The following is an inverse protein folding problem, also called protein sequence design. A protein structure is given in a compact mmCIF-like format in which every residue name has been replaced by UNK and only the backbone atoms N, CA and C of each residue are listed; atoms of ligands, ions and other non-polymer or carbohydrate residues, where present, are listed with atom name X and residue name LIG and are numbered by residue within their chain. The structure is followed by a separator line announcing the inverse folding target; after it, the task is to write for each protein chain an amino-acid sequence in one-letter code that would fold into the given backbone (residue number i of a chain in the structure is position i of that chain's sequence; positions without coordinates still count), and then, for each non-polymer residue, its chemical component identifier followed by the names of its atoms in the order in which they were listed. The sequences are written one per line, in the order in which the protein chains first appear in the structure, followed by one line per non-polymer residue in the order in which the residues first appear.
data_IF_318197979798
#
_entry.id   IF_318197979798
#
_cell.length_a   1.000
_cell.length_b   1.000
_cell.length_c   1.000
_cell.angle_alpha   90.00
_cell.angle_beta   90.00
_cell.angle_gamma   90.00
#
_symmetry.space_group_name_H-M   'P 1'
#
loop_
_entity.id
_entity.type
_entity.pdbx_description
1 polymer ?
#
# COMPACT_ATOMS: atom_id res chain seq x y z
N UNK A 1 -35.45 -9.31 -10.85
CA UNK A 1 -35.49 -9.94 -9.41
C UNK A 1 -34.21 -8.73 -9.07
N UNK A 2 -34.42 -8.49 -8.30
CA UNK A 2 -33.52 -7.05 -7.41
C UNK A 2 -32.46 -7.66 -6.81
N UNK A 3 -31.96 -8.79 -6.69
CA UNK A 3 -31.08 -9.41 -6.30
C UNK A 3 -29.68 -9.82 -6.98
N UNK A 4 -30.23 -9.53 -8.19
CA UNK A 4 -29.19 -9.63 -9.00
C UNK A 4 -28.15 -8.72 -9.04
N UNK A 5 -28.37 -7.71 -9.49
CA UNK A 5 -27.99 -6.08 -9.23
C UNK A 5 -26.77 -6.01 -8.60
N UNK A 6 -26.99 -6.22 -7.29
CA UNK A 6 -26.23 -6.31 -5.69
C UNK A 6 -24.40 -6.82 -6.26
N UNK A 7 -24.80 -8.17 -6.89
CA UNK A 7 -23.86 -8.67 -7.34
C UNK A 7 -22.69 -7.67 -8.37
N UNK A 8 -23.26 -7.05 -9.05
CA UNK A 8 -22.68 -6.66 -9.97
C UNK A 8 -21.79 -5.78 -9.70
N UNK A 9 -22.37 -4.55 -8.20
CA UNK A 9 -21.88 -3.55 -7.72
C UNK A 9 -20.20 -3.98 -7.06
N UNK A 10 -20.42 -5.40 -6.72
CA UNK A 10 -18.73 -5.64 -6.41
C UNK A 10 -17.54 -6.07 -7.56
N UNK A 11 -16.29 -5.14 -7.08
CA UNK A 11 -15.80 -5.23 -8.00
C UNK A 11 -14.78 -6.29 -7.73
N UNK A 12 -15.13 -7.35 -8.50
CA UNK A 12 -14.26 -9.25 -8.05
C UNK A 12 -12.91 -8.90 -8.76
N UNK A 13 -12.26 -8.35 -9.48
CA UNK A 13 -10.53 -8.47 -9.74
C UNK A 13 -9.96 -7.57 -9.13
N UNK A 14 -10.50 -6.16 -7.67
CA UNK A 14 -9.70 -5.57 -6.73
C UNK A 14 -9.94 -6.55 -5.78
N UNK A 15 -11.02 -7.32 -5.26
CA UNK A 15 -10.70 -8.29 -4.25
C UNK A 15 -10.29 -9.60 -4.56
N UNK A 16 -10.14 -10.21 -5.85
CA UNK A 16 -8.87 -10.73 -6.14
C UNK A 16 -7.67 -10.81 -5.81
N UNK A 17 -7.22 -9.10 -6.59
CA UNK A 17 -5.90 -8.52 -6.19
C UNK A 17 -5.86 -8.35 -4.83
N UNK A 18 -6.60 -7.71 -3.87
CA UNK A 18 -6.26 -8.35 -2.38
C UNK A 18 -6.10 -9.06 -1.33
N UNK A 19 -7.08 -10.29 -2.19
CA UNK A 19 -6.78 -11.65 -1.23
C UNK A 19 -5.42 -12.39 -1.92
N UNK A 20 -5.27 -12.07 -3.08
CA UNK A 20 -3.79 -12.89 -3.86
C UNK A 20 -2.77 -12.11 -2.51
N UNK A 21 -2.81 -10.66 -2.44
CA UNK A 21 -2.17 -10.04 -1.55
C UNK A 21 -1.74 -10.07 -0.39
N UNK A 22 -3.24 -10.59 0.57
CA UNK A 22 -2.61 -11.36 1.61
C UNK A 22 -2.72 -12.34 2.08
N UNK A 23 -2.87 -13.67 0.71
CA UNK A 23 -2.12 -14.76 0.79
C UNK A 23 -0.48 -14.67 0.18
N UNK A 24 0.45 -14.33 -0.12
CA UNK A 24 1.64 -13.65 -0.29
C UNK A 24 2.08 -13.11 0.46
N UNK A 25 1.80 -12.13 1.30
CA UNK A 25 1.91 -11.60 2.46
C UNK A 25 1.99 -12.96 3.66
N UNK A 26 0.72 -13.45 4.03
CA UNK A 26 0.93 -14.59 5.07
C UNK A 26 1.96 -15.77 4.39
N UNK A 27 1.64 -15.98 3.44
CA UNK A 27 2.70 -16.88 2.87
C UNK A 27 4.57 -16.47 3.12
N UNK A 28 4.92 -15.18 2.74
CA UNK A 28 6.14 -14.46 3.25
C UNK A 28 6.22 -14.71 4.51
N UNK A 29 5.39 -14.56 5.84
CA UNK A 29 5.42 -14.49 7.19
C UNK A 29 5.39 -15.80 7.65
N UNK A 30 5.04 -16.98 7.14
CA UNK A 30 5.41 -18.38 7.63
C UNK A 30 6.78 -18.65 7.38
N UNK A 31 6.89 -18.37 6.25
CA UNK A 31 8.71 -18.68 6.16
C UNK A 31 9.64 -18.21 6.55
N UNK A 32 9.10 -17.37 7.82
CA UNK A 32 9.81 -16.46 8.82
C UNK A 32 10.57 -15.30 7.47
N UNK A 33 9.93 -14.73 6.72
CA UNK A 33 10.72 -13.42 5.73
C UNK A 33 10.73 -12.49 6.26
N UNK A 34 9.97 -12.10 7.73
CA UNK A 34 10.12 -10.97 8.44
C UNK A 34 11.79 -11.08 8.83
N UNK A 35 12.11 -12.54 9.44
CA UNK A 35 13.34 -12.16 9.71
C UNK A 35 14.46 -12.32 8.71
N UNK A 36 14.32 -12.44 7.77
CA UNK A 36 15.67 -12.25 6.55
C UNK A 36 15.80 -10.89 6.24
N UNK A 37 14.58 -10.11 6.27
CA UNK A 37 14.48 -9.27 6.07
C UNK A 37 15.33 -7.94 7.25
N UNK A 38 14.93 -9.08 8.91
CA UNK A 38 15.86 -8.48 9.80
C UNK A 38 17.75 -8.51 9.97
N UNK A 39 17.91 -9.68 9.50
CA UNK A 39 18.86 -10.36 9.23
C UNK A 39 19.90 -9.23 8.33
N UNK A 40 19.44 -9.14 7.11
CA UNK A 40 20.03 -8.50 6.05
C UNK A 40 19.88 -7.34 6.13
N UNK A 41 18.78 -6.25 6.72
CA UNK A 41 19.27 -5.40 7.32
C UNK A 41 20.65 -4.96 8.66
N UNK A 42 20.23 -5.81 9.63
CA UNK A 42 21.22 -5.86 10.29
C UNK A 42 22.73 -6.19 10.04
N UNK A 43 23.05 -7.04 9.25
CA UNK A 43 24.46 -7.08 8.56
C UNK A 43 24.47 -6.11 7.81
N UNK A 44 23.74 -5.01 7.34
CA UNK A 44 24.34 -3.98 6.24
C UNK A 44 24.20 -2.92 7.59
N UNK A 45 24.33 -2.91 9.28
CA UNK A 45 24.80 -2.40 10.07
C UNK A 45 23.91 -1.15 10.43
N UNK A 46 22.73 -1.31 9.21
CA UNK A 46 21.31 -0.64 9.70
C UNK A 46 20.44 -1.17 10.84
N UNK A 47 19.95 -0.57 11.96
CA UNK A 47 18.94 -1.11 13.21
C UNK A 47 17.74 -0.44 12.81
N UNK A 48 16.57 -1.96 12.56
CA UNK A 48 15.41 -0.98 12.83
C UNK A 48 14.57 -0.58 13.66
N UNK A 49 15.08 -0.66 14.58
CA UNK A 49 15.35 0.57 16.08
C UNK A 49 15.13 1.62 16.06
N UNK A 50 16.30 1.88 14.59
CA UNK A 50 16.35 3.72 14.53
C UNK A 50 15.14 4.22 13.57
N UNK A 51 14.82 5.03 14.18
CA UNK A 51 13.11 5.49 13.37
C UNK A 51 13.39 6.00 12.14
N UNK A 52 14.21 6.71 11.75
CA UNK A 52 14.47 7.14 10.26
C UNK A 52 14.72 6.06 9.57
N UNK A 53 15.07 4.82 10.04
CA UNK A 53 15.49 3.50 8.68
C UNK A 53 13.94 2.75 9.05
N UNK A 54 13.23 2.74 10.03
CA UNK A 54 12.55 2.03 10.54
C UNK A 54 10.99 3.06 9.34
N UNK A 55 11.26 4.58 9.66
CA UNK A 55 10.14 5.29 8.94
C UNK A 55 10.39 5.33 7.05
N UNK A 56 11.22 4.86 6.67
CA UNK A 56 12.33 4.78 5.10
C UNK A 56 11.55 3.45 4.84
N UNK A 57 11.58 2.36 5.51
CA UNK A 57 11.36 0.90 5.19
C UNK A 57 9.61 0.93 5.87
N UNK A 58 9.11 1.86 6.37
CA UNK A 58 7.62 1.76 6.52
C UNK A 58 7.45 2.26 5.02
N UNK A 59 7.46 3.22 4.42
CA UNK A 59 7.50 4.15 3.23
C UNK A 59 7.25 3.02 2.49
N UNK A 60 8.75 2.70 2.00
CA UNK A 60 8.91 1.72 0.86
C UNK A 60 8.21 0.94 1.19
N UNK A 61 7.71 0.05 2.41
CA UNK A 61 6.62 -1.11 2.10
C UNK A 61 5.41 -0.83 1.94
N UNK A 62 4.85 -0.02 2.22
CA UNK A 62 3.35 0.66 2.19
C UNK A 62 2.99 1.37 0.70
N UNK A 63 4.24 1.66 0.21
CA UNK A 63 4.33 1.78 -1.07
C UNK A 63 4.29 0.82 -2.23
N UNK A 64 4.84 -0.20 -2.16
CA UNK A 64 5.08 -1.84 -2.93
C UNK A 64 3.54 -2.58 -2.53
N UNK A 65 3.49 -3.12 -0.91
CA UNK A 65 2.36 -3.88 -0.53
C UNK A 65 1.16 -3.41 0.17
N UNK A 66 0.66 -1.94 -0.11
CA UNK A 66 -0.43 -1.37 0.29
C UNK A 66 -0.39 -1.25 1.90
N UNK A 67 -0.76 -0.29 2.55
CA UNK A 67 -1.07 -0.03 3.91
C UNK A 67 -1.54 -0.90 4.94
N UNK A 68 -2.38 -1.69 4.64
CA UNK A 68 -2.84 -2.62 5.56
C UNK A 68 -1.35 -4.15 5.74
N UNK A 69 -1.44 -4.58 4.35
CA UNK A 69 -0.24 -5.52 5.03
C UNK A 69 1.19 -4.86 5.38
N UNK A 70 1.34 -3.82 4.89
CA UNK A 70 2.57 -2.81 5.02
C UNK A 70 2.41 -3.11 6.80
N UNK A 71 1.22 -2.72 7.26
CA UNK A 71 1.67 -2.42 8.90
C UNK A 71 1.47 -3.93 9.60
N UNK A 72 0.52 -4.85 8.97
CA UNK A 72 0.67 -6.00 9.47
C UNK A 72 1.82 -6.85 9.69
N UNK A 73 2.76 -6.54 8.27
CA UNK A 73 3.66 -6.89 8.48
C UNK A 73 5.15 -6.60 9.23
N UNK A 74 5.61 -4.65 9.48
CA UNK A 74 5.62 -4.16 10.41
C UNK A 74 5.55 -4.61 11.81
N UNK A 75 4.07 -4.62 12.00
CA UNK A 75 4.01 -4.63 13.66
C UNK A 75 4.52 -5.79 13.84
N UNK A 76 4.55 -6.96 13.49
CA UNK A 76 4.87 -8.57 13.11
C UNK A 76 5.73 -8.71 13.67
N UNK A 77 6.91 -7.82 13.62
CA UNK A 77 8.37 -7.70 13.97
C UNK A 77 9.01 -7.53 14.87
N UNK A 78 8.25 -6.99 15.95
CA UNK A 78 7.97 -6.61 16.86
C UNK A 78 7.30 -6.80 18.05
N UNK A 79 7.64 -7.60 19.29
CA UNK A 79 6.54 -8.24 20.57
C UNK A 79 6.48 -7.49 21.50
N UNK A 80 6.81 -6.14 21.53
CA UNK A 80 5.95 -4.88 21.86
C UNK A 80 7.20 -3.54 21.24
N UNK A 81 6.49 -3.29 20.48
CA UNK A 81 6.75 -2.35 19.83
C UNK A 81 6.41 -0.70 20.79
N UNK A 82 7.81 -0.25 20.49
CA UNK A 82 7.70 1.15 21.66
C UNK A 82 6.97 1.91 20.65
N UNK A 83 6.03 2.66 21.56
CA UNK A 83 4.73 3.93 21.28
C UNK A 83 5.14 5.32 20.11
N UNK A 84 6.50 5.41 20.47
CA UNK A 84 6.90 5.98 19.11
C UNK A 84 7.21 5.86 17.85
N UNK A 85 7.23 4.34 17.84
CA UNK A 85 7.75 3.66 16.63
C UNK A 85 5.99 3.30 16.04
N UNK A 86 5.06 3.00 16.78
CA UNK A 86 3.61 2.45 16.17
C UNK A 86 3.21 3.91 15.88
N UNK A 87 3.43 5.72 16.42
CA UNK A 87 2.74 6.45 15.87
C UNK A 87 3.91 6.69 14.49
N UNK A 88 5.20 6.44 14.02
CA UNK A 88 5.81 6.31 12.95
C UNK A 88 5.37 5.24 11.74
N UNK A 89 5.02 4.37 12.41
CA UNK A 89 4.37 3.24 11.42
C UNK A 89 2.80 4.20 11.07
N UNK A 90 2.08 4.70 11.39
CA UNK A 90 0.71 4.91 11.17
C UNK A 90 1.02 6.11 10.47
N UNK A 91 1.69 6.83 10.86
CA UNK A 91 1.86 8.37 10.04
C UNK A 91 2.29 8.01 8.28
N UNK A 92 3.61 7.76 8.60
CA UNK A 92 4.45 7.13 6.92
C UNK A 92 3.78 5.99 6.58
N UNK A 93 2.91 4.99 7.23
CA UNK A 93 1.63 4.21 6.16
C UNK A 93 0.79 5.17 5.87
N UNK A 94 0.08 5.79 6.18
CA UNK A 94 -1.05 7.32 5.45
C UNK A 94 -0.53 8.06 4.73
N UNK A 95 1.04 8.21 4.59
CA UNK A 95 1.26 9.39 3.93
C UNK A 95 2.09 8.54 2.26
N UNK A 96 2.46 7.26 2.98
CA UNK A 96 3.18 6.98 1.56
C UNK A 96 1.92 5.77 0.72
N UNK A 97 1.14 5.38 1.61
CA UNK A 97 -0.14 4.40 0.75
C UNK A 97 -0.86 5.56 -0.27
N UNK A 98 -0.79 6.69 -0.15
CA UNK A 98 -1.60 7.36 -0.50
C UNK A 98 -0.97 8.37 -1.75
N UNK A 99 0.96 7.82 -1.88
CA UNK A 99 1.44 8.88 -2.77
C UNK A 99 1.62 7.95 -4.17
N UNK A 100 1.12 6.67 -4.21
CA UNK A 100 1.32 6.10 -5.75
C UNK A 100 -0.12 5.22 -6.00
N UNK A 101 -0.30 4.90 -7.22
CA UNK A 101 -1.43 4.48 -7.68
C UNK A 101 -1.17 2.71 -7.26
N UNK A 102 -0.58 2.45 -7.37
CA UNK A 102 -0.19 0.98 -6.20
C UNK A 102 0.18 0.76 -5.15
N UNK A 103 0.24 1.70 -4.32
CA UNK A 103 0.49 2.10 -3.09
C UNK A 103 -0.94 1.89 -2.27
N UNK A 104 -2.13 2.38 -2.74
CA UNK A 104 -3.48 2.15 -2.30
C UNK A 104 -4.47 1.31 -2.62
N UNK A 105 -4.69 0.28 -2.07
CA UNK A 105 -6.25 -0.29 -3.35
C UNK A 105 -7.66 1.16 -3.51
N UNK A 106 -7.18 1.97 -2.61
CA UNK A 106 -8.77 3.14 -2.72
C UNK A 106 -8.21 3.77 -3.94
N UNK A 107 -6.65 4.27 -4.39
CA UNK A 107 -6.04 4.50 -5.39
C UNK A 107 -6.33 3.88 -6.51
N UNK A 108 -6.49 2.53 -7.24
CA UNK A 108 -6.73 1.74 -7.55
C UNK A 108 -8.66 1.45 -7.71
N UNK A 109 -9.40 1.65 -6.58
CA UNK A 109 -11.28 1.83 -6.96
C UNK A 109 -11.10 3.11 -7.85
N UNK A 110 -10.75 4.24 -7.48
CA UNK A 110 -10.81 5.61 -7.99
C UNK A 110 -10.20 5.41 -9.84
N UNK A 111 -9.01 4.90 -9.65
CA UNK A 111 -8.66 4.27 -11.30
C UNK A 111 -9.49 3.72 -12.22
N UNK A 112 -9.90 2.64 -11.42
CA UNK A 112 -10.77 1.68 -11.98
C UNK A 112 -11.90 1.92 -12.31
N UNK A 113 -12.53 2.76 -11.52
CA UNK A 113 -14.23 3.36 -11.97
C UNK A 113 -14.06 4.98 -12.50
N UNK A 114 -12.97 5.61 -12.71
CA UNK A 114 -12.60 6.62 -13.47
C UNK A 114 -12.42 5.78 -14.98
N UNK A 115 -12.03 4.67 -15.08
CA UNK A 115 -11.79 4.32 -16.61
C UNK A 115 -13.28 3.93 -17.16
N UNK A 116 -13.57 3.27 -16.14
CA UNK A 116 -15.19 2.83 -16.52
C UNK A 116 -16.28 3.71 -17.50
N UNK A 117 -15.59 5.16 -16.98
CA UNK A 117 -16.36 6.50 -17.34
C UNK A 117 -15.96 7.21 -18.19
N UNK A 118 -15.06 6.49 -19.33
CA UNK A 118 -14.07 6.67 -20.31
C UNK A 118 -12.76 8.07 -20.04
N UNK A 119 -12.54 8.08 -18.51
CA UNK A 119 -11.55 8.73 -18.13
C UNK A 119 -10.11 7.95 -18.13
N UNK A 120 -9.49 8.02 -18.71
CA UNK A 120 -8.31 7.45 -18.95
C UNK A 120 -7.26 7.88 -18.67
N UNK A 121 -6.80 6.97 -17.00
CA UNK A 121 -5.69 7.85 -16.36
C UNK A 121 -4.43 7.41 -16.61
N UNK A 122 -3.79 8.36 -16.87
CA UNK A 122 -2.80 9.21 -17.02
C UNK A 122 -1.97 8.89 -15.65
N UNK A 123 -0.95 8.25 -15.91
CA UNK A 123 -0.38 8.70 -14.26
C UNK A 123 -0.20 10.00 -13.44
N UNK A 124 -0.76 9.70 -12.14
CA UNK A 124 -1.05 11.53 -11.63
C UNK A 124 0.48 12.06 -11.08
N UNK A 125 1.37 11.10 -11.07
CA UNK A 125 2.71 11.90 -11.43
C UNK A 125 3.09 12.68 -12.81
N UNK A 126 2.48 12.54 -13.55
CA UNK A 126 2.56 13.04 -15.04
C UNK A 126 1.47 14.90 -14.75
N UNK A 127 0.52 14.18 -14.17
CA UNK A 127 -0.33 15.49 -13.84
C UNK A 127 -0.06 16.52 -12.63
N UNK A 128 1.20 16.44 -11.56
CA UNK A 128 1.53 17.05 -10.69
C UNK A 128 2.41 18.19 -11.25
N UNK A 129 1.74 19.06 -11.76
CA UNK A 129 2.20 20.35 -12.53
C UNK A 129 1.51 21.08 -13.34
N UNK A 130 0.54 20.60 -13.98
CA UNK A 130 -0.73 20.97 -15.11
C UNK A 130 -1.53 21.93 -14.48
N UNK A 131 -1.88 23.07 -15.25
CA UNK A 131 -3.08 23.96 -14.99
C UNK A 131 -4.17 23.39 -15.34
N UNK A 132 -5.39 23.92 -14.37
CA UNK A 132 -6.36 23.80 -14.31
C UNK A 132 -7.27 23.18 -15.30
N UNK A 133 -7.17 24.03 -16.50
CA UNK A 133 -8.01 24.00 -17.79
C UNK A 133 -7.53 22.78 -18.79
N UNK A 134 -6.74 22.11 -18.68
CA UNK A 134 -5.90 21.00 -19.16
C UNK A 134 -5.75 19.61 -18.59
N UNK A 135 -6.61 19.33 -17.57
CA UNK A 135 -7.70 18.34 -16.64
C UNK A 135 -8.11 17.59 -17.42
N UNK A 136 -8.42 17.63 -18.10
CA UNK A 136 -10.10 16.87 -18.75
C UNK A 136 -9.49 15.72 -19.55
N UNK A 137 -7.99 15.50 -19.71
CA UNK A 137 -7.17 14.58 -20.23
C UNK A 137 -6.26 13.71 -19.23
N UNK A 138 -6.83 14.21 -17.94
CA UNK A 138 -6.01 13.60 -16.74
C UNK A 138 -6.84 13.17 -15.86
N UNK A 139 -7.92 12.40 -16.33
CA UNK A 139 -8.72 11.96 -15.20
C UNK A 139 -8.95 10.28 -16.17
#
# INVERSE_FOLDING_TARGET
MPSQAFWTLIDWPLLLLSIGLFMVLAGFQKIGGHRLVIDVLTDSGWSLYHPFVFGIVSVGLSLLVSNVPAVMLLQSLFSSPETPLVFLLALTSTFAGNQLLPGSIANLIVATQAARYGFASRSWITCAGRPPWRSAACL
#
